data_IF_395672915888
#
_entry.id   IF_395672915888
#
_cell.length_a   1.000
_cell.length_b   1.000
_cell.length_c   1.000
_cell.angle_alpha   90.00
_cell.angle_beta   90.00
_cell.angle_gamma   90.00
#
_symmetry.space_group_name_H-M   'P 1'
#
loop_
_entity.id
_entity.type
_entity.pdbx_description
1 polymer ?
#
# COMPACT_ATOMS: atom_id res chain seq x y z
N UNK A 1 22.72 -11.00 14.88
CA UNK A 1 24.11 -11.03 15.89
C UNK A 1 24.20 -12.32 16.32
N UNK A 2 23.01 -13.02 16.87
CA UNK A 2 22.89 -14.42 17.41
C UNK A 2 23.66 -15.26 15.99
N UNK A 3 22.80 -14.68 15.25
CA UNK A 3 22.78 -15.46 14.06
C UNK A 3 24.30 -15.44 12.79
N UNK A 4 25.05 -14.65 13.43
CA UNK A 4 26.63 -14.43 13.00
C UNK A 4 27.52 -14.69 13.70
N UNK A 5 27.13 -15.83 15.14
CA UNK A 5 27.84 -17.13 15.78
C UNK A 5 28.46 -15.78 16.83
N UNK A 6 28.95 -14.57 16.88
CA UNK A 6 29.87 -13.51 17.74
C UNK A 6 29.92 -13.88 19.32
N UNK A 7 28.99 -14.42 19.30
CA UNK A 7 28.83 -15.14 21.08
C UNK A 7 28.12 -16.53 21.38
N UNK A 8 28.61 -17.11 22.43
CA UNK A 8 27.71 -18.48 22.83
C UNK A 8 27.90 -19.55 21.61
N UNK A 9 28.73 -19.13 20.75
CA UNK A 9 28.61 -20.48 20.05
C UNK A 9 30.40 -20.95 20.26
N UNK A 10 30.58 -22.02 20.10
CA UNK A 10 32.22 -22.90 20.16
C UNK A 10 33.02 -22.39 19.62
N UNK A 11 32.86 -21.42 18.07
CA UNK A 11 34.09 -20.90 17.35
C UNK A 11 34.61 -19.46 18.44
N UNK A 12 33.59 -18.47 19.14
CA UNK A 12 34.03 -17.42 19.93
C UNK A 12 34.80 -17.51 21.14
N UNK A 13 35.18 -16.75 21.78
CA UNK A 13 35.63 -16.96 23.34
C UNK A 13 34.41 -15.87 24.21
N UNK A 14 33.29 -15.44 24.07
CA UNK A 14 32.53 -14.84 24.83
C UNK A 14 31.23 -15.27 24.61
N UNK A 15 30.71 -15.72 25.79
CA UNK A 15 29.74 -17.03 26.70
C UNK A 15 28.48 -15.66 26.32
N UNK A 16 28.13 -14.94 26.53
CA UNK A 16 27.51 -13.86 26.14
C UNK A 16 27.30 -12.60 25.54
N UNK A 17 26.42 -12.09 25.05
CA UNK A 17 26.53 -10.71 24.47
C UNK A 17 27.00 -9.12 25.28
N UNK A 18 26.66 -9.60 26.45
CA UNK A 18 27.25 -8.67 27.15
C UNK A 18 28.97 -8.28 28.02
N UNK A 19 29.56 -9.93 27.71
CA UNK A 19 31.04 -10.10 27.82
C UNK A 19 31.40 -9.33 26.58
N UNK A 20 31.07 -9.68 25.46
CA UNK A 20 31.33 -9.66 23.64
C UNK A 20 31.33 -7.89 23.77
N UNK A 21 30.36 -7.43 23.87
CA UNK A 21 29.99 -5.72 24.02
C UNK A 21 31.02 -5.10 24.85
N UNK A 22 31.63 -5.60 26.07
CA UNK A 22 32.03 -5.19 27.04
C UNK A 22 33.51 -5.06 26.31
N UNK A 23 34.05 -6.11 25.88
CA UNK A 23 35.66 -6.33 25.46
C UNK A 23 35.68 -5.53 23.94
N UNK A 24 34.43 -5.17 23.68
CA UNK A 24 34.88 -4.20 22.02
C UNK A 24 35.11 -2.96 22.52
N UNK A 25 34.14 -2.75 23.62
CA UNK A 25 33.86 -1.29 24.10
C UNK A 25 35.59 -0.60 24.94
N UNK A 26 36.15 -1.75 25.68
CA UNK A 26 37.26 -1.72 26.24
C UNK A 26 38.63 -1.62 25.16
N UNK A 27 38.42 -2.66 23.99
CA UNK A 27 39.10 -2.39 23.02
C UNK A 27 39.48 -1.57 22.29
N UNK A 28 38.39 -0.07 22.35
CA UNK A 28 38.26 0.57 21.75
C UNK A 28 38.48 0.35 19.92
N UNK A 29 38.52 1.41 19.16
CA UNK A 29 38.22 1.52 17.97
C UNK A 29 39.28 0.42 17.06
N UNK A 30 40.30 0.34 17.84
CA UNK A 30 41.55 -1.01 17.15
C UNK A 30 40.88 -2.35 17.01
N UNK A 31 40.00 -2.36 17.88
CA UNK A 31 39.15 -4.17 18.12
C UNK A 31 38.31 -3.77 17.23
N UNK A 32 37.42 -2.80 17.15
CA UNK A 32 36.76 -2.58 16.44
C UNK A 32 37.05 -2.39 14.58
N UNK A 33 37.95 -2.72 14.47
CA UNK A 33 38.41 -2.27 12.73
C UNK A 33 39.02 -3.79 12.60
N UNK A 34 39.99 -4.45 13.57
CA UNK A 34 40.33 -5.98 13.54
C UNK A 34 38.74 -6.96 13.75
N UNK A 35 37.90 -6.93 14.11
CA UNK A 35 36.20 -7.08 14.10
C UNK A 35 35.55 -7.48 12.95
N UNK A 36 36.04 -5.72 12.64
CA UNK A 36 34.87 -5.41 10.96
C UNK A 36 35.89 -6.04 9.95
N UNK A 37 37.08 -6.18 9.59
CA UNK A 37 37.81 -6.87 8.57
C UNK A 37 37.79 -8.25 8.91
N UNK A 38 37.78 -9.09 10.11
CA UNK A 38 37.83 -10.78 10.25
C UNK A 38 36.35 -11.30 9.85
N UNK A 39 35.15 -10.38 10.31
CA UNK A 39 33.74 -10.24 9.84
C UNK A 39 33.59 -10.16 8.22
N UNK A 40 34.41 -9.66 7.55
CA UNK A 40 34.12 -9.23 6.01
C UNK A 40 35.59 -10.26 5.51
N UNK A 41 36.16 -10.63 6.31
CA UNK A 41 37.28 -12.24 5.69
C UNK A 41 36.17 -13.42 5.85
N UNK A 42 35.61 -13.60 6.98
CA UNK A 42 34.53 -14.54 6.80
C UNK A 42 33.00 -13.96 5.83
N UNK A 43 33.02 -13.41 5.21
CA UNK A 43 32.01 -13.07 4.45
C UNK A 43 30.70 -12.68 5.18
N UNK A 44 30.97 -12.82 6.60
CA UNK A 44 29.82 -12.14 7.76
C UNK A 44 29.07 -10.76 7.41
N UNK A 45 30.33 -10.27 6.84
CA UNK A 45 30.05 -8.69 5.98
C UNK A 45 29.53 -8.30 4.73
N UNK A 46 29.51 -9.82 3.71
CA UNK A 46 29.03 -9.81 2.45
C UNK A 46 27.69 -9.66 2.43
N UNK A 47 26.81 -8.66 2.27
CA UNK A 47 25.19 -8.77 2.22
C UNK A 47 25.42 -9.37 0.52
N UNK A 48 25.17 -10.45 0.55
CA UNK A 48 24.55 -11.59 -0.43
C UNK A 48 23.27 -10.96 -1.11
N UNK A 49 23.54 -10.50 -2.08
CA UNK A 49 21.85 -10.70 -3.05
C UNK A 49 21.51 -12.10 -3.84
N UNK A 50 20.19 -12.18 -3.53
CA UNK A 50 19.72 -13.61 -4.29
C UNK A 50 19.89 -13.17 -5.55
N UNK A 51 19.85 -14.06 -6.28
CA UNK A 51 20.26 -14.00 -7.82
C UNK A 51 18.89 -13.94 -8.55
N UNK A 52 18.52 -12.93 -9.21
CA UNK A 52 17.07 -12.93 -9.99
C UNK A 52 17.27 -14.45 -11.11
N UNK A 53 18.37 -14.72 -11.48
CA UNK A 53 18.60 -15.42 -12.69
C UNK A 53 17.47 -16.11 -12.48
N UNK A 54 17.06 -16.50 -14.23
CA UNK A 54 15.68 -17.10 -13.89
C UNK A 54 14.22 -16.94 -13.56
N UNK A 55 14.49 -15.68 -12.96
CA UNK A 55 12.97 -15.16 -12.80
C UNK A 55 12.44 -14.33 -13.92
N UNK A 56 11.23 -14.67 -14.59
CA UNK A 56 10.75 -13.72 -15.22
C UNK A 56 9.61 -13.30 -15.09
N UNK A 57 9.44 -11.76 -15.65
CA UNK A 57 8.53 -10.76 -15.49
C UNK A 57 7.98 -10.17 -16.78
N UNK A 58 6.89 -10.25 -16.66
CA UNK A 58 5.27 -9.60 -17.51
C UNK A 58 4.61 -8.26 -16.86
N UNK A 59 4.13 -7.69 -17.96
CA UNK A 59 3.30 -6.56 -17.61
C UNK A 59 2.06 -6.84 -18.20
N UNK A 60 0.94 -7.00 -17.29
CA UNK A 60 -0.30 -7.04 -16.94
C UNK A 60 -1.18 -5.39 -17.99
N UNK A 61 -1.55 -4.66 -18.80
CA UNK A 61 -1.81 -3.30 -18.61
C UNK A 61 -3.28 -3.54 -19.18
N UNK A 62 -3.88 -2.92 -18.23
CA UNK A 62 -5.54 -2.46 -18.18
C UNK A 62 -5.71 -1.21 -18.94
N UNK A 63 -6.53 -1.31 -20.29
CA UNK A 63 -6.73 -0.14 -20.42
C UNK A 63 -7.95 0.38 -19.69
N UNK A 64 -7.93 1.48 -19.37
CA UNK A 64 -9.38 1.93 -18.81
C UNK A 64 -10.20 1.66 -19.79
N UNK A 65 -11.73 1.63 -19.37
CA UNK A 65 -12.90 1.63 -20.08
C UNK A 65 -12.90 2.99 -20.11
N UNK A 66 -14.47 3.53 -20.93
CA UNK A 66 -14.87 4.86 -20.94
C UNK A 66 -15.19 4.92 -19.52
N UNK A 67 -16.41 3.69 -19.23
CA UNK A 67 -16.88 4.16 -18.01
C UNK A 67 -15.96 3.98 -16.72
N UNK A 68 -14.96 3.92 -16.83
CA UNK A 68 -13.62 4.23 -15.48
C UNK A 68 -12.87 5.21 -16.19
N UNK A 69 -12.78 6.15 -17.57
CA UNK A 69 -12.45 7.01 -17.44
C UNK A 69 -13.42 8.16 -16.63
N UNK A 70 -14.99 7.75 -17.24
CA UNK A 70 -15.70 9.21 -17.11
C UNK A 70 -15.52 9.14 -15.48
N UNK A 71 -15.95 7.93 -14.51
CA UNK A 71 -15.57 7.70 -13.32
C UNK A 71 -14.16 8.26 -12.20
N UNK A 72 -12.78 8.27 -13.32
CA UNK A 72 -11.63 9.14 -12.87
C UNK A 72 -11.51 10.53 -13.50
N UNK A 73 -12.42 11.25 -14.14
CA UNK A 73 -12.38 12.55 -14.71
C UNK A 73 -13.21 13.19 -13.41
N UNK A 74 -14.71 12.41 -12.82
CA UNK A 74 -15.49 13.01 -11.89
C UNK A 74 -14.35 12.89 -10.60
N UNK A 75 -13.89 12.45 -10.62
CA UNK A 75 -13.03 12.77 -9.21
C UNK A 75 -12.29 13.45 -9.64
N UNK A 76 -11.59 13.58 -10.41
CA UNK A 76 -10.51 14.06 -10.90
C UNK A 76 -10.96 15.87 -10.51
N UNK A 77 -12.39 16.19 -11.28
CA UNK A 77 -12.81 17.33 -11.03
C UNK A 77 -13.09 17.89 -9.61
N UNK A 78 -13.82 16.85 -8.88
CA UNK A 78 -13.94 16.91 -7.23
C UNK A 78 -12.72 17.22 -6.85
N UNK A 79 -11.72 16.75 -7.21
CA UNK A 79 -10.65 17.20 -6.27
C UNK A 79 -10.09 18.70 -6.72
N UNK A 80 -10.40 19.41 -8.08
CA UNK A 80 -10.11 20.61 -8.33
C UNK A 80 -11.02 21.25 -7.54
N UNK A 81 -12.51 21.27 -7.57
CA UNK A 81 -13.46 22.09 -6.46
C UNK A 81 -13.26 22.42 -5.03
N UNK A 82 -12.53 20.99 -4.30
CA UNK A 82 -11.50 20.45 -3.17
C UNK A 82 -10.69 21.76 -3.27
N UNK A 83 -9.53 21.64 -3.80
CA UNK A 83 -8.41 22.10 -3.95
C UNK A 83 -8.70 23.75 -4.18
N UNK A 84 -10.04 24.22 -5.31
CA UNK A 84 -10.34 25.95 -4.52
C UNK A 84 -11.00 26.12 -3.70
N UNK A 85 -11.81 25.36 -2.97
CA UNK A 85 -12.40 25.53 -1.59
C UNK A 85 -11.13 25.42 -0.47
N UNK A 86 -10.22 25.11 -0.54
CA UNK A 86 -9.36 24.72 0.36
C UNK A 86 -8.81 25.88 0.37
N UNK A 87 -8.44 26.56 -0.75
CA UNK A 87 -7.86 28.18 -0.47
C UNK A 87 -8.49 28.87 -0.14
N UNK A 88 -10.13 29.10 -0.05
CA UNK A 88 -11.08 29.95 0.34
C UNK A 88 -11.28 29.73 1.58
N UNK A 89 -11.11 28.64 2.13
CA UNK A 89 -11.28 28.19 3.64
C UNK A 89 -10.01 28.60 4.33
N UNK A 90 -8.96 28.51 3.75
CA UNK A 90 -7.69 28.92 4.51
C UNK A 90 -7.78 30.68 4.38
N UNK A 91 -8.56 31.19 3.83
CA UNK A 91 -8.81 32.95 3.44
C UNK A 91 -9.65 32.92 4.83
N UNK A 92 -10.84 32.09 4.56
CA UNK A 92 -11.99 32.32 5.67
C UNK A 92 -11.61 32.29 6.86
N UNK A 93 -11.11 31.28 6.99
CA UNK A 93 -10.14 30.86 8.47
C UNK A 93 -9.26 31.31 9.17
N UNK A 94 -8.75 32.64 8.30
CA UNK A 94 -7.43 33.55 8.99
C UNK A 94 -6.21 32.92 8.78
N UNK A 95 -6.20 31.59 8.13
CA UNK A 95 -4.62 31.15 8.02
C UNK A 95 -3.85 31.87 6.93
N UNK A 96 -4.41 32.75 5.78
CA UNK A 96 -4.02 33.39 4.83
C UNK A 96 -5.28 34.46 4.79
N UNK A 97 -4.33 35.76 4.40
CA UNK A 97 -4.93 36.65 3.78
C UNK A 97 -4.56 37.37 2.83
N UNK A 98 -5.55 38.66 2.08
CA UNK A 98 -5.23 38.82 0.64
C UNK A 98 -3.83 39.13 0.90
N UNK A 99 -2.83 39.71 1.88
CA UNK A 99 -1.54 40.38 1.94
C UNK A 99 -0.46 38.77 2.13
N UNK A 100 -0.94 37.91 2.30
CA UNK A 100 -0.14 36.84 2.55
C UNK A 100 -0.25 35.89 3.44
N UNK A 101 0.32 34.74 3.91
CA UNK A 101 0.05 33.67 4.92
C UNK A 101 0.63 34.29 6.67
N UNK A 102 -0.38 33.80 7.22
CA UNK A 102 -0.23 34.33 8.61
C UNK A 102 0.00 33.25 9.35
N UNK A 103 -0.26 32.08 9.13
CA UNK A 103 0.15 30.82 10.15
C UNK A 103 1.24 29.82 8.88
N UNK A 104 2.28 29.91 8.85
CA UNK A 104 2.73 28.73 7.64
C UNK A 104 2.71 27.60 8.34
N UNK A 105 2.44 27.06 9.50
CA UNK A 105 2.51 25.46 9.60
C UNK A 105 1.17 25.51 9.51
N UNK A 106 -0.41 25.63 9.85
CA UNK A 106 -1.31 25.71 9.50
C UNK A 106 -1.67 24.62 7.80
N UNK A 107 -1.26 26.00 7.08
CA UNK A 107 -1.20 26.00 5.72
C UNK A 107 -0.41 24.72 5.10
N UNK A 108 1.00 24.97 5.67
CA UNK A 108 2.00 23.43 5.00
C UNK A 108 1.15 22.11 5.47
N UNK A 109 0.80 22.22 6.97
CA UNK A 109 -0.27 21.04 7.10
C UNK A 109 -2.19 20.53 6.79
N UNK A 110 -2.38 21.55 6.46
CA UNK A 110 -3.67 21.46 5.29
C UNK A 110 -3.58 21.35 3.79
N UNK A 111 -2.44 21.65 2.77
CA UNK A 111 -2.13 20.95 1.98
C UNK A 111 -1.41 19.87 1.90
N UNK A 112 -0.58 19.65 2.89
CA UNK A 112 0.29 18.50 3.45
C UNK A 112 -0.76 16.64 3.39
N UNK A 113 -1.80 17.18 4.14
CA UNK A 113 -2.96 16.06 4.09
C UNK A 113 -4.15 16.24 3.16
N UNK A 114 -3.94 17.15 2.54
CA UNK A 114 -5.10 17.22 0.60
C UNK A 114 -4.21 16.51 0.29
N UNK A 115 -2.93 16.74 -0.18
CA UNK A 115 -1.72 16.09 -0.91
C UNK A 115 -1.61 14.22 -1.13
N UNK A 116 -1.53 14.23 0.23
CA UNK A 116 -1.59 12.81 1.03
C UNK A 116 -2.88 12.28 0.54
N UNK A 117 -4.56 12.77 0.65
CA UNK A 117 -5.25 12.13 0.56
C UNK A 117 -5.50 11.97 -0.29
N UNK A 118 -5.02 12.87 -1.51
CA UNK A 118 -5.00 12.70 -3.33
C UNK A 118 -4.31 11.76 -3.67
N UNK A 119 -3.06 11.72 -3.31
CA UNK A 119 -2.20 10.90 -4.03
C UNK A 119 -3.06 8.73 -3.20
N UNK A 120 -3.37 9.01 -2.12
CA UNK A 120 -3.93 7.61 -1.24
C UNK A 120 -5.38 7.21 -2.46
N UNK A 121 -6.19 7.98 -2.62
CA UNK A 121 -7.42 8.26 -2.99
C UNK A 121 -6.97 7.52 -4.74
N UNK A 122 -6.12 8.15 -5.30
CA UNK A 122 -6.12 7.82 -7.02
C UNK A 122 -5.17 6.40 -6.94
N UNK A 123 -4.49 6.13 -5.68
CA UNK A 123 -3.77 4.87 -5.93
C UNK A 123 -4.65 3.96 -5.82
N UNK A 124 -5.48 4.22 -4.32
CA UNK A 124 -7.23 2.86 -4.47
C UNK A 124 -7.42 2.49 -5.36
N UNK A 125 -7.86 3.94 -6.26
CA UNK A 125 -8.86 3.67 -7.51
C UNK A 125 -8.42 3.21 -8.56
N UNK A 126 -7.26 3.28 -9.00
CA UNK A 126 -6.78 2.72 -9.93
C UNK A 126 -6.09 1.54 -9.87
N UNK A 127 -6.17 1.03 -8.41
CA UNK A 127 -5.38 -0.29 -8.50
C UNK A 127 -7.42 -1.18 -8.25
N UNK A 128 -8.09 -0.50 -7.87
CA UNK A 128 -9.31 -1.11 -7.68
C UNK A 128 -10.22 -1.32 -9.28
N UNK A 129 -9.67 -0.27 -10.27
CA UNK A 129 -10.05 -0.20 -11.33
C UNK A 129 -9.45 -1.18 -12.06
N UNK A 130 -8.33 -1.81 -11.97
CA UNK A 130 -7.44 -2.61 -13.02
C UNK A 130 -7.62 -4.04 -12.10
N UNK A 131 -8.13 -4.64 -11.01
CA UNK A 131 -8.27 -5.77 -10.43
C UNK A 131 -9.09 -6.39 -10.88
N UNK A 132 -10.19 -6.45 -11.65
CA UNK A 132 -11.22 -6.97 -12.50
C UNK A 132 -9.58 -7.87 -13.94
N UNK A 133 -9.40 -6.92 -14.37
CA UNK A 133 -7.76 -7.65 -15.22
C UNK A 133 -7.35 -8.52 -14.88
N UNK A 134 -6.74 -8.72 -13.65
CA UNK A 134 -6.48 -9.85 -12.82
C UNK A 134 -7.43 -11.19 -12.55
N UNK A 135 -8.34 -10.95 -12.11
CA UNK A 135 -9.51 -12.16 -11.97
C UNK A 135 -8.88 -13.29 -13.18
N UNK A 136 -9.42 -13.06 -14.39
CA UNK A 136 -9.25 -14.14 -15.18
C UNK A 136 -7.71 -14.64 -15.57
N UNK A 137 -6.71 -13.74 -15.31
CA UNK A 137 -5.32 -14.22 -15.17
C UNK A 137 -5.19 -15.55 -13.49
N UNK A 138 -5.85 -14.94 -12.50
CA UNK A 138 -5.64 -15.58 -11.44
C UNK A 138 -6.53 -16.92 -11.71
N UNK A 139 -7.86 -17.15 -12.06
CA UNK A 139 -8.24 -18.45 -12.15
C UNK A 139 -7.41 -19.24 -13.50
N UNK A 140 -6.59 -18.61 -14.31
CA UNK A 140 -6.11 -19.66 -15.47
C UNK A 140 -5.05 -20.21 -15.00
N UNK A 141 -4.16 -19.16 -13.97
CA UNK A 141 -2.97 -19.94 -13.26
C UNK A 141 -3.34 -20.98 -11.98
N UNK A 142 -4.22 -21.08 -11.57
CA UNK A 142 -4.87 -21.83 -9.95
C UNK A 142 -5.25 -23.25 -11.43
N UNK A 143 -6.00 -23.07 -12.58
CA UNK A 143 -6.31 -24.53 -13.31
C UNK A 143 -5.51 -24.76 -14.25
N UNK A 144 -4.17 -24.00 -14.43
CA UNK A 144 -3.28 -24.98 -14.58
C UNK A 144 -2.27 -25.41 -13.71
N UNK A 145 -2.51 -25.09 -12.38
CA UNK A 145 -1.31 -26.14 -11.52
C UNK A 145 -0.62 -24.94 -10.82
N UNK A 146 -0.86 -23.85 -11.30
CA UNK A 146 0.01 -22.85 -10.64
C UNK A 146 -0.47 -21.94 -8.84
N UNK A 147 0.14 -21.59 -8.37
CA UNK A 147 -0.07 -20.56 -7.05
C UNK A 147 0.18 -19.28 -7.15
N UNK A 148 -1.12 -18.13 -7.51
CA UNK A 148 -1.59 -17.17 -7.27
C UNK A 148 -0.80 -16.32 -6.11
N UNK A 149 -0.23 -15.32 -5.91
CA UNK A 149 0.42 -14.58 -5.61
C UNK A 149 -0.30 -13.09 -5.89
N UNK A 150 -0.86 -12.03 -4.59
CA UNK A 150 -1.34 -10.67 -5.27
C UNK A 150 -0.83 -9.91 -3.98
N UNK A 151 0.05 -9.13 -4.41
CA UNK A 151 0.55 -8.19 -3.12
C UNK A 151 -0.04 -6.74 -3.60
N UNK A 152 -0.52 -6.38 -2.25
CA UNK A 152 -1.17 -4.73 -2.06
C UNK A 152 -0.54 -4.33 -1.00
N UNK A 153 -1.29 -3.12 -1.18
CA UNK A 153 -0.29 -1.95 0.08
C UNK A 153 -1.67 -1.81 0.69
N UNK A 154 -2.74 -0.92 -0.12
CA UNK A 154 -4.08 -0.74 0.58
C UNK A 154 -5.35 -2.00 0.83
N UNK A 155 -5.43 -2.03 2.17
CA UNK A 155 -6.44 -3.22 2.74
C UNK A 155 -7.54 -2.86 2.70
N UNK A 156 -8.11 -1.63 2.47
CA UNK A 156 -9.23 -0.58 3.33
C UNK A 156 -9.83 -1.44 4.51
N UNK A 157 -9.24 -1.59 5.66
CA UNK A 157 -9.54 -1.99 6.27
C UNK A 157 -9.65 -0.77 7.32
N UNK A 158 -9.38 0.46 7.53
CA UNK A 158 -9.48 1.73 7.89
C UNK A 158 -11.09 1.89 7.53
N UNK A 159 -11.59 1.85 6.28
CA UNK A 159 -12.59 2.63 6.21
C UNK A 159 -13.94 1.40 5.85
N UNK A 160 -13.24 -0.16 6.13
CA UNK A 160 -14.09 -0.98 6.90
C UNK A 160 -14.62 -0.59 7.78
N UNK A 161 -14.06 -0.50 8.97
CA UNK A 161 -13.91 -0.55 10.23
C UNK A 161 -15.00 0.56 10.45
N UNK A 162 -14.43 1.72 10.00
CA UNK A 162 -15.22 2.96 9.99
C UNK A 162 -17.02 2.31 10.14
N UNK A 163 -17.15 1.92 8.16
CA UNK A 163 -18.34 1.69 8.22
C UNK A 163 -19.65 0.68 8.76
N UNK A 164 -18.67 -0.37 9.59
CA UNK A 164 -18.82 -0.90 10.25
C UNK A 164 -19.56 -0.58 11.54
N UNK A 165 -18.80 0.19 12.50
CA UNK A 165 -19.01 1.22 13.21
C UNK A 165 -20.45 2.02 13.48
N UNK A 166 -20.98 2.35 12.15
CA UNK A 166 -22.20 2.96 11.66
C UNK A 166 -23.23 2.11 11.82
N UNK A 167 -23.05 0.64 12.10
CA UNK A 167 -24.12 -0.13 11.13
C UNK A 167 -24.47 -1.25 12.45
N UNK A 168 -25.92 -1.57 12.98
CA UNK A 168 -26.14 -2.25 14.30
C UNK A 168 -25.25 -3.88 14.00
N UNK A 169 -25.04 -4.55 14.74
CA UNK A 169 -23.94 -5.70 14.78
C UNK A 169 -25.27 -7.01 14.53
N UNK A 170 -26.82 -6.88 14.39
CA UNK A 170 -27.59 -7.73 14.16
C UNK A 170 -27.56 -7.76 12.68
N UNK A 171 -27.37 -6.29 11.98
CA UNK A 171 -27.48 -6.36 10.28
C UNK A 171 -26.27 -7.02 9.94
N UNK A 172 -25.42 -7.68 10.51
CA UNK A 172 -24.18 -8.11 9.60
C UNK A 172 -24.32 -9.13 9.07
N UNK A 173 -24.64 -9.85 9.37
CA UNK A 173 -25.59 -11.04 8.60
C UNK A 173 -26.02 -10.54 6.95
N UNK A 174 -26.37 -9.66 6.49
CA UNK A 174 -27.25 -8.89 5.23
C UNK A 174 -26.94 -7.28 5.43
N UNK A 175 -25.83 -6.92 4.51
CA UNK A 175 -25.10 -5.79 4.32
C UNK A 175 -24.72 -5.43 3.28
N UNK A 176 -25.41 -4.12 3.03
CA UNK A 176 -25.55 -3.84 2.04
C UNK A 176 -23.94 -2.47 2.15
N UNK A 177 -23.19 -2.08 2.12
CA UNK A 177 -21.85 -1.22 2.66
C UNK A 177 -21.20 -1.36 1.33
N UNK A 178 -21.13 0.22 1.16
CA UNK A 178 -20.45 0.80 0.45
C UNK A 178 -19.11 1.18 0.79
N UNK A 179 -17.79 0.20 0.70
CA UNK A 179 -16.70 0.39 1.23
C UNK A 179 -15.99 0.82 0.26
N UNK A 180 -15.64 2.06 -0.10
CA UNK A 180 -15.00 2.49 -1.48
C UNK A 180 -14.30 3.96 -1.51
N UNK A 181 -12.66 3.86 -2.25
CA UNK A 181 -11.89 4.77 -2.09
C UNK A 181 -12.58 6.39 -1.73
N UNK A 182 -13.65 6.07 -1.67
CA UNK A 182 -14.76 7.83 -1.86
C UNK A 182 -14.46 8.13 -0.38
N UNK A 183 -14.30 7.10 0.90
CA UNK A 183 -14.39 7.41 2.23
C UNK A 183 -12.93 8.22 2.54
N UNK A 184 -11.91 7.81 1.76
CA UNK A 184 -10.20 8.52 1.59
C UNK A 184 -10.78 10.04 1.80
N UNK A 185 -11.55 10.62 1.02
CA UNK A 185 -12.09 11.94 0.55
C UNK A 185 -12.74 12.29 1.95
N UNK A 186 -13.61 11.80 2.03
CA UNK A 186 -14.78 12.23 3.25
C UNK A 186 -13.91 12.35 4.57
N UNK A 187 -12.76 11.44 4.71
CA UNK A 187 -11.68 11.63 5.59
C UNK A 187 -11.09 12.82 5.74
N UNK A 188 -10.44 13.04 4.42
CA UNK A 188 -9.94 14.50 4.83
C UNK A 188 -11.04 15.47 4.88
N UNK A 189 -12.24 15.38 4.50
CA UNK A 189 -12.84 16.67 4.09
C UNK A 189 -13.42 16.70 6.02
N UNK A 190 -13.15 15.68 6.48
CA UNK A 190 -13.72 15.72 8.26
C UNK A 190 -12.85 16.02 9.27
N UNK A 191 -11.13 15.62 8.38
CA UNK A 191 -10.85 15.87 9.77
C UNK A 191 -9.47 16.48 9.62
N UNK A 192 -9.15 16.96 8.31
CA UNK A 192 -8.43 18.01 8.18
C UNK A 192 -8.57 18.88 6.94
N UNK A 193 -9.52 19.28 6.72
CA UNK A 193 -10.08 20.36 6.13
C UNK A 193 -9.70 21.43 7.07
N UNK A 194 -9.54 22.97 6.68
CA UNK A 194 -9.49 23.62 7.50
C UNK A 194 -10.70 24.49 7.76
N UNK A 195 -11.47 24.51 8.77
CA UNK A 195 -12.25 24.78 9.61
C UNK A 195 -12.16 25.34 11.01
N UNK A 196 -11.39 25.35 11.83
CA UNK A 196 -11.09 26.39 12.53
C UNK A 196 -10.73 27.32 12.03
N UNK A 197 -11.34 28.33 13.60
CA UNK A 197 -11.26 29.63 13.24
C UNK A 197 -9.33 30.09 13.76
N UNK A 198 -9.05 30.93 13.12
CA UNK A 198 -7.81 31.92 13.68
C UNK A 198 -7.96 33.24 13.55
N UNK A 199 -7.71 34.22 14.77
CA UNK A 199 -7.52 35.58 14.89
C UNK A 199 -6.31 35.86 14.34
N UNK A 200 -6.31 37.00 14.26
CA UNK A 200 -5.08 37.54 13.67
C UNK A 200 -4.36 38.60 15.10
N UNK A 201 -2.87 38.73 15.13
CA UNK A 201 -2.42 38.89 15.86
C UNK A 201 -0.82 39.78 15.67
N UNK A 202 -0.42 40.64 16.18
CA UNK A 202 0.76 41.12 16.15
C UNK A 202 1.84 40.40 16.85
N UNK A 203 3.36 40.33 16.64
CA UNK A 203 4.03 40.09 17.39
C UNK A 203 4.73 40.97 18.13
N UNK A 204 6.23 40.84 18.59
CA UNK A 204 6.64 41.42 19.37
C UNK A 204 7.73 42.46 18.28
N UNK A 205 7.83 42.26 17.14
CA UNK A 205 8.87 42.53 16.37
C UNK A 205 7.85 43.24 14.96
N UNK A 206 6.45 43.17 15.11
CA UNK A 206 5.39 43.76 14.40
C UNK A 206 4.74 43.18 13.24
N UNK A 207 5.05 41.80 13.18
CA UNK A 207 4.41 41.38 11.98
C UNK A 207 3.34 40.68 12.11
N UNK A 208 2.32 40.71 11.17
CA UNK A 208 0.67 40.08 11.12
C UNK A 208 1.37 38.45 11.28
N UNK A 209 0.51 37.99 12.17
CA UNK A 209 0.90 36.15 12.25
C UNK A 209 -1.11 36.09 12.61
N UNK A 210 -1.66 34.69 12.43
CA UNK A 210 -2.62 34.24 12.88
C UNK A 210 -2.37 32.73 14.27
N UNK A 211 -3.25 32.83 14.54
CA UNK A 211 -3.21 32.04 16.03
C UNK A 211 -5.06 31.43 16.64
N UNK A 212 -4.56 29.99 16.60
CA UNK A 212 -6.62 29.56 16.46
C UNK A 212 -7.16 30.24 17.80
N UNK A 213 -8.48 30.11 17.52
CA UNK A 213 -9.05 30.76 18.21
C UNK A 213 -9.87 29.49 19.47
N UNK A 214 -9.98 29.38 20.47
CA UNK A 214 -10.81 28.96 21.26
C UNK A 214 -11.69 29.64 22.07
N UNK A 215 -13.05 29.15 22.72
CA UNK A 215 -13.96 29.48 23.22
C UNK A 215 -13.74 29.17 25.00
N UNK A 216 -14.65 29.53 26.06
CA UNK A 216 -14.37 29.80 27.22
C UNK A 216 -14.10 28.53 28.04
N UNK A 217 -14.26 27.44 27.09
CA UNK A 217 -14.38 26.11 27.97
C UNK A 217 -12.87 25.25 27.05
N UNK A 218 -12.48 26.27 26.33
CA UNK A 218 -11.15 25.45 25.53
C UNK A 218 -11.19 24.73 24.25
N UNK A 219 -12.66 24.44 23.53
CA UNK A 219 -12.70 24.15 22.50
C UNK A 219 -12.65 24.58 21.26
N UNK A 220 -11.86 24.62 20.12
CA UNK A 220 -12.16 25.12 18.94
C UNK A 220 -13.16 25.81 18.57
N UNK A 221 -12.57 27.11 18.11
CA UNK A 221 -14.08 28.08 17.38
C UNK A 221 -13.80 27.27 16.19
N UNK A 222 -15.26 27.30 15.22
CA UNK A 222 -15.14 27.07 14.34
C UNK A 222 -15.52 28.28 13.22
N UNK A 223 -14.83 28.17 11.79
CA UNK A 223 -15.14 29.02 10.91
C UNK A 223 -16.29 28.64 10.31
N UNK A 224 -17.33 29.17 10.32
CA UNK A 224 -18.65 29.17 9.74
C UNK A 224 -19.06 29.09 8.33
N UNK A 225 -18.20 29.71 7.58
CA UNK A 225 -17.90 29.96 6.24
C UNK A 225 -17.17 28.77 5.64
N UNK A 226 -16.05 28.73 6.15
CA UNK A 226 -14.95 26.73 5.92
C UNK A 226 -16.14 25.67 6.64
N UNK A 227 -16.38 25.92 7.31
CA UNK A 227 -17.93 24.50 7.63
C UNK A 227 -19.05 24.38 6.72
N UNK A 228 -19.54 25.57 5.84
CA UNK A 228 -20.59 25.64 5.07
C UNK A 228 -19.93 24.57 3.78
N UNK A 229 -18.70 24.93 3.70
CA UNK A 229 -17.78 25.12 2.13
C UNK A 229 -17.24 23.17 2.42
N UNK A 230 -16.72 22.79 3.43
CA UNK A 230 -16.96 21.35 3.67
C UNK A 230 -17.92 20.31 3.50
N UNK A 231 -19.34 21.07 4.27
CA UNK A 231 -20.31 20.11 3.91
C UNK A 231 -21.09 20.01 2.66
N UNK A 232 -21.23 21.50 1.71
CA UNK A 232 -21.20 21.37 0.10
C UNK A 232 -20.14 20.12 -0.44
N UNK A 233 -18.96 20.27 -0.06
CA UNK A 233 -17.89 19.24 -0.70
C UNK A 233 -18.18 17.24 -0.65
N UNK A 234 -19.16 17.51 1.15
CA UNK A 234 -19.25 16.18 0.95
C UNK A 234 -20.65 15.92 0.10
N UNK A 235 -21.63 16.78 1.01
CA UNK A 235 -23.01 16.53 -0.65
C UNK A 235 -22.65 15.76 -1.64
N UNK A 236 -21.92 16.70 -2.04
CA UNK A 236 -21.24 16.29 -3.96
C UNK A 236 -20.38 15.33 -4.22
N UNK A 237 -19.86 14.83 -2.95
CA UNK A 237 -18.78 13.53 -2.85
C UNK A 237 -20.04 12.13 -3.06
N UNK A 238 -21.37 12.66 -2.08
CA UNK A 238 -21.87 11.32 -2.12
C UNK A 238 -22.46 10.77 -3.43
N UNK A 239 -22.68 11.60 -4.39
CA UNK A 239 -23.81 11.29 -5.71
C UNK A 239 -22.45 10.46 -6.78
N UNK A 240 -20.81 10.36 -6.29
CA UNK A 240 -19.72 9.78 -6.84
C UNK A 240 -20.11 8.28 -7.24
N UNK A 241 -19.81 7.96 -8.28
CA UNK A 241 -19.32 6.42 -8.20
C UNK A 241 -18.76 5.60 -7.33
N UNK A 242 -18.92 4.36 -6.94
CA UNK A 242 -18.41 3.95 -6.09
C UNK A 242 -17.76 2.78 -6.81
N UNK A 243 -16.70 2.23 -6.13
CA UNK A 243 -15.81 1.38 -6.91
C UNK A 243 -14.98 0.37 -5.81
N UNK A 244 -15.66 -1.03 -5.56
CA UNK A 244 -14.86 -1.87 -4.55
C UNK A 244 -13.82 -2.00 -4.29
N UNK A 245 -12.73 -2.35 -3.57
CA UNK A 245 -11.73 -2.55 -2.70
C UNK A 245 -11.33 -3.90 -3.86
N UNK A 246 -9.67 -3.64 -4.09
CA UNK A 246 -9.51 -4.97 -5.06
C UNK A 246 -9.60 -6.24 -3.91
N UNK A 247 -8.78 -5.77 -2.70
CA UNK A 247 -8.88 -6.97 -1.86
C UNK A 247 -10.64 -7.62 -1.10
N UNK A 248 -11.71 -7.08 -1.60
CA UNK A 248 -12.77 -7.23 -1.45
C UNK A 248 -13.45 -7.88 -2.72
N UNK A 249 -12.64 -7.72 -4.40
CA UNK A 249 -13.39 -8.14 -5.27
C UNK A 249 -12.54 -9.13 -5.61
N UNK A 250 -11.16 -9.27 -5.15
CA UNK A 250 -10.98 -10.82 -5.21
C UNK A 250 -11.44 -11.91 -3.66
N UNK A 251 -11.35 -11.28 -2.56
CA UNK A 251 -11.60 -12.29 -1.81
C UNK A 251 -13.67 -12.66 -1.78
N UNK A 252 -14.30 -11.76 -2.66
CA UNK A 252 -15.77 -11.86 -3.12
C UNK A 252 -15.68 -12.80 -4.30
N UNK A 253 -15.00 -12.42 -5.26
CA UNK A 253 -14.58 -13.58 -6.20
C UNK A 253 -14.69 -14.49 -6.03
N UNK A 254 -13.18 -15.34 -5.28
CA UNK A 254 -12.50 -16.19 -5.59
C UNK A 254 -13.07 -17.19 -3.95
N UNK A 255 -13.92 -16.77 -3.32
CA UNK A 255 -14.15 -17.16 -1.64
C UNK A 255 -12.75 -17.07 -0.57
N UNK A 256 -13.34 -17.33 0.30
CA UNK A 256 -12.53 -17.42 1.73
C UNK A 256 -11.76 -19.13 1.51
N UNK A 257 -12.49 -20.02 1.04
CA UNK A 257 -11.84 -20.97 1.05
C UNK A 257 -10.69 -21.28 -0.28
N UNK A 258 -10.46 -20.44 -1.47
CA UNK A 258 -9.34 -20.57 -2.11
C UNK A 258 -8.24 -19.47 -1.75
N UNK A 259 -8.88 -18.52 -1.20
CA UNK A 259 -8.12 -17.10 -1.08
C UNK A 259 -7.68 -17.40 0.71
N UNK A 260 -6.00 -17.46 0.84
CA UNK A 260 -5.32 -17.16 1.93
C UNK A 260 -4.73 -15.64 1.93
N UNK A 261 -5.96 -15.02 2.62
CA UNK A 261 -5.71 -13.41 3.39
C UNK A 261 -4.60 -13.29 4.36
N UNK A 262 -3.61 -12.75 3.44
CA UNK A 262 -2.64 -12.09 4.66
C UNK A 262 -2.56 -10.46 5.20
N UNK A 263 -3.58 -9.86 5.92
CA UNK A 263 -3.24 -8.92 5.55
C UNK A 263 -3.67 -8.40 7.27
N UNK A 264 -4.07 -7.04 7.83
CA UNK A 264 -4.27 -6.54 8.66
C UNK A 264 -5.91 -6.46 9.54
N UNK A 265 -6.37 -6.72 8.02
CA UNK A 265 -8.01 -6.59 8.23
C UNK A 265 -8.26 -7.80 9.61
N UNK A 266 -8.89 -6.82 10.69
CA UNK A 266 -9.85 -7.43 11.87
C UNK A 266 -11.19 -8.20 11.19
N UNK A 267 -11.47 -7.59 10.36
CA UNK A 267 -12.80 -7.66 9.92
C UNK A 267 -12.79 -7.67 8.26
N UNK A 268 -13.92 -8.62 7.60
CA UNK A 268 -13.77 -8.91 5.61
C UNK A 268 -15.30 -8.97 5.11
N UNK A 269 -15.62 -8.60 4.50
CA UNK A 269 -16.89 -8.61 3.86
C UNK A 269 -17.27 -9.58 2.65
N UNK A 270 -18.02 -10.73 3.17
CA UNK A 270 -17.62 -11.63 2.13
C UNK A 270 -19.31 -12.06 1.48
N UNK A 271 -18.97 -12.64 0.30
CA UNK A 271 -20.01 -12.80 -0.61
C UNK A 271 -20.72 -14.19 0.16
N UNK A 272 -22.33 -13.75 0.46
CA UNK A 272 -22.84 -14.83 0.84
C UNK A 272 -23.82 -15.86 -0.88
N UNK A 273 -23.64 -16.80 -0.76
CA UNK A 273 -24.26 -17.28 -1.86
C UNK A 273 -25.18 -18.30 -1.62
N UNK A 274 -26.89 -17.48 -1.20
CA UNK A 274 -28.17 -18.07 -1.15
C UNK A 274 -28.57 -18.54 -2.29
N UNK A 275 -28.31 -18.63 -3.14
CA UNK A 275 -29.06 -19.21 -4.65
C UNK A 275 -29.82 -18.01 -5.42
N UNK A 276 -30.17 -16.86 -4.41
CA UNK A 276 -30.65 -16.02 -5.20
C UNK A 276 -29.89 -15.27 -5.99
N UNK A 277 -30.53 -13.95 -6.81
CA UNK A 277 -30.61 -13.12 -8.14
C UNK A 277 -29.29 -12.61 -7.66
N UNK A 278 -29.68 -11.83 -6.29
CA UNK A 278 -29.55 -10.53 -5.95
C UNK A 278 -27.68 -11.16 -4.92
N UNK A 279 -26.80 -10.46 -5.29
CA UNK A 279 -25.62 -10.52 -4.55
C UNK A 279 -25.86 -10.03 -3.04
N UNK A 280 -25.84 -10.77 -2.00
CA UNK A 280 -25.53 -10.67 -0.79
C UNK A 280 -24.43 -10.80 0.11
N UNK A 281 -24.07 -9.77 0.92
CA UNK A 281 -22.82 -10.08 2.09
C UNK A 281 -23.01 -9.76 3.41
N UNK A 282 -22.13 -10.35 3.88
CA UNK A 282 -22.07 -10.61 5.39
C UNK A 282 -20.66 -10.07 5.75
N UNK A 283 -20.48 -9.82 7.42
CA UNK A 283 -19.20 -9.43 8.09
C UNK A 283 -18.99 -10.57 8.45
N UNK A 284 -17.82 -10.83 7.82
CA UNK A 284 -16.60 -12.00 8.68
C UNK A 284 -15.47 -11.58 9.41
N UNK A 285 -15.84 -11.83 10.87
CA UNK A 285 -14.68 -11.51 11.72
C UNK A 285 -12.93 -12.90 11.34
N UNK A 286 -12.25 -11.83 11.55
CA UNK A 286 -10.84 -12.44 11.49
C UNK A 286 -10.11 -12.93 13.02
N UNK A 287 -9.85 -14.09 13.25
CA UNK A 287 -8.77 -14.06 14.36
C UNK A 287 -7.94 -13.67 14.42
N UNK A 288 -7.06 -13.53 15.79
CA UNK A 288 -5.83 -12.49 15.64
C UNK A 288 -4.63 -13.57 15.20
N UNK A 289 -5.05 -14.92 15.33
CA UNK A 289 -3.78 -16.09 14.53
C UNK A 289 -4.53 -16.45 13.37
N UNK A 290 -5.45 -15.33 12.31
CA UNK A 290 -5.99 -15.62 10.90
C UNK A 290 -4.24 -15.69 10.04
N UNK A 291 -3.03 -14.41 10.24
CA UNK A 291 -2.52 -14.37 8.98
C UNK A 291 -1.74 -15.86 9.43
N UNK A 292 -1.67 -16.39 10.68
CA UNK A 292 -0.34 -17.48 10.54
C UNK A 292 -1.47 -18.55 10.09
N UNK A 293 -2.73 -18.72 10.28
CA UNK A 293 -3.66 -20.00 9.57
C UNK A 293 -3.64 -20.09 8.40
N UNK A 294 -3.96 -18.95 7.66
CA UNK A 294 -4.22 -18.92 6.68
C UNK A 294 -3.01 -18.97 5.64
N UNK A 295 -1.58 -18.13 6.35
CA UNK A 295 0.01 -18.46 5.61
C UNK A 295 -0.16 -19.94 5.37
N UNK A 296 -0.38 -20.88 6.74
CA UNK A 296 -0.15 -22.46 6.90
C UNK A 296 -1.14 -23.09 5.54
N UNK A 297 -2.36 -22.63 5.45
CA UNK A 297 -3.33 -23.39 4.18
C UNK A 297 -2.45 -23.19 3.30
N UNK A 298 -2.25 -22.00 3.02
CA UNK A 298 -1.69 -21.58 1.41
C UNK A 298 0.21 -22.69 1.52
N UNK A 299 1.03 -22.81 2.23
CA UNK A 299 1.90 -23.42 2.05
C UNK A 299 1.39 -25.01 2.20
N UNK A 300 0.58 -25.39 3.05
CA UNK A 300 0.11 -27.01 2.90
C UNK A 300 -0.92 -27.18 1.76
N UNK A 301 -0.77 -26.62 0.77
CA UNK A 301 -1.51 -26.37 -0.74
C UNK A 301 -2.90 -26.77 -0.18
N UNK A 302 -3.55 -26.01 0.21
CA UNK A 302 -5.42 -26.55 0.60
C UNK A 302 -6.03 -25.13 -0.17
N UNK A 303 -4.88 -24.01 0.09
CA UNK A 303 -5.53 -22.64 -0.64
C UNK A 303 -4.28 -22.43 -2.13
N UNK A 304 -4.95 -22.22 -3.34
CA UNK A 304 -4.07 -21.85 -4.32
C UNK A 304 -3.45 -20.37 -4.00
N UNK A 305 -4.31 -19.82 -3.98
CA UNK A 305 -4.65 -18.17 -3.90
C UNK A 305 -3.99 -17.00 -2.37
N UNK A 306 -2.99 -16.67 -2.24
CA UNK A 306 -2.67 -15.61 -1.82
C UNK A 306 -2.19 -14.46 -2.00
N UNK A 307 -3.27 -13.74 -0.90
CA UNK A 307 -2.88 -11.97 -0.98
C UNK A 307 -2.55 -11.40 0.34
N UNK A 308 -1.51 -10.69 0.39
CA UNK A 308 -0.95 -10.24 1.24
C UNK A 308 -0.55 -8.64 1.12
N UNK A 309 -0.76 -7.87 2.21
CA UNK A 309 -0.10 -6.56 2.14
C UNK A 309 0.80 -6.71 2.97
N UNK A 310 1.65 -5.56 3.44
CA UNK A 310 3.30 -4.73 4.19
C UNK A 310 2.99 -5.37 5.21
N UNK A 311 1.83 -4.79 5.98
CA UNK A 311 1.50 -5.01 7.25
C UNK A 311 1.28 -6.35 7.66
N UNK A 312 0.67 -7.23 6.73
CA UNK A 312 0.11 -8.79 7.23
C UNK A 312 1.38 -9.34 7.11
N UNK A 313 2.39 -9.11 5.98
CA UNK A 313 3.52 -9.86 5.18
C UNK A 313 4.77 -10.25 6.18
N UNK A 314 4.91 -8.72 6.88
CA UNK A 314 6.03 -8.94 8.18
C UNK A 314 6.80 -10.14 8.62
N UNK A 315 7.57 -10.53 7.90
CA UNK A 315 8.69 -11.57 8.48
C UNK A 315 8.44 -12.60 7.62
N UNK A 316 7.14 -13.24 6.70
CA UNK A 316 6.97 -14.31 6.19
C UNK A 316 7.38 -14.72 5.01
N UNK A 317 7.31 -16.01 4.48
CA UNK A 317 7.41 -15.90 3.24
C UNK A 317 6.60 -17.13 2.56
N UNK A 318 6.84 -17.18 1.62
CA UNK A 318 5.56 -17.48 -0.09
C UNK A 318 6.71 -18.26 -0.51
N UNK A 319 7.58 -18.36 -1.01
CA UNK A 319 7.97 -19.24 -1.99
C UNK A 319 7.88 -20.70 -2.06
N UNK A 320 8.29 -21.01 -3.34
CA UNK A 320 8.19 -22.69 -3.32
C UNK A 320 9.47 -23.30 -2.62
N UNK A 321 9.12 -23.17 -0.98
CA UNK A 321 10.12 -24.12 -0.22
C UNK A 321 10.24 -25.51 -0.28
N UNK A 322 11.10 -26.01 -0.71
CA UNK A 322 11.47 -27.46 -0.87
C UNK A 322 11.16 -28.59 0.36
N UNK A 323 11.06 -28.08 0.97
CA UNK A 323 10.62 -28.53 2.31
C UNK A 323 8.75 -27.90 3.06
N UNK A 324 8.16 -27.58 1.76
CA UNK A 324 6.78 -27.65 1.86
C UNK A 324 5.76 -28.38 1.02
N UNK A 325 4.80 -28.31 1.30
CA UNK A 325 4.04 -29.32 0.38
C UNK A 325 3.69 -28.24 -0.96
N UNK A 326 3.10 -27.31 -0.31
CA UNK A 326 2.96 -26.46 -1.72
C UNK A 326 4.57 -25.84 -2.47
N UNK A 327 4.43 -27.03 -3.67
CA UNK A 327 5.66 -26.40 -4.19
C UNK A 327 5.57 -26.01 -5.54
N UNK A 328 4.03 -25.54 -5.74
CA UNK A 328 3.68 -24.91 -7.33
C UNK A 328 4.01 -23.42 -7.80
N UNK A 329 4.67 -23.54 -8.94
CA UNK A 329 4.92 -22.32 -9.01
C UNK A 329 4.37 -20.91 -8.99
N UNK A 330 5.32 -19.76 -8.34
CA UNK A 330 4.82 -19.00 -8.45
C UNK A 330 4.10 -17.96 -9.27
N UNK A 331 3.17 -17.34 -8.98
CA UNK A 331 2.89 -16.40 -9.80
C UNK A 331 2.37 -15.23 -9.13
N UNK A 332 3.39 -13.94 -9.09
CA UNK A 332 3.57 -13.21 -7.83
C UNK A 332 2.98 -12.17 -8.94
N UNK A 333 1.59 -11.77 -8.62
CA UNK A 333 1.18 -9.86 -9.08
C UNK A 333 1.19 -9.00 -8.00
N UNK A 334 1.94 -8.15 -8.66
CA UNK A 334 2.21 -6.86 -8.16
C UNK A 334 1.18 -5.83 -8.53
N UNK A 335 0.06 -5.91 -8.14
CA UNK A 335 -1.16 -5.50 -8.17
C UNK A 335 -1.04 -3.75 -7.63
N UNK A 336 -0.44 -3.67 -6.48
CA UNK A 336 -0.21 -2.38 -5.56
C UNK A 336 1.35 -2.21 -5.45
N UNK A 337 1.91 -1.36 -6.10
CA UNK A 337 3.42 -1.33 -6.40
C UNK A 337 3.67 0.16 -4.90
N UNK A 338 2.54 0.72 -4.93
CA UNK A 338 2.89 2.16 -3.88
C UNK A 338 3.93 2.94 -4.28
N UNK A 339 4.12 4.04 -3.57
CA UNK A 339 5.56 5.07 -4.14
C UNK A 339 6.60 4.76 -3.82
N UNK A 340 7.00 3.19 -3.43
CA UNK A 340 8.23 3.11 -3.05
C UNK A 340 8.39 2.18 -3.36
N UNK A 341 9.28 2.08 -4.46
CA UNK A 341 10.04 0.77 -5.21
C UNK A 341 10.62 -0.15 -4.17
N UNK A 342 11.57 0.44 -3.27
CA UNK A 342 12.12 -0.90 -2.68
C UNK A 342 11.16 -1.10 -1.12
N UNK A 343 9.96 -0.78 -1.27
CA UNK A 343 8.69 -1.92 -0.39
C UNK A 343 8.43 -2.72 -1.66
N UNK A 344 8.00 -2.02 -2.59
CA UNK A 344 7.54 -3.21 -3.40
C UNK A 344 8.47 -4.25 -3.66
N UNK A 345 9.86 -3.98 -4.35
CA UNK A 345 10.81 -5.21 -4.24
C UNK A 345 10.73 -5.84 -2.85
N UNK A 346 10.59 -4.95 -1.89
CA UNK A 346 10.64 -6.10 -0.80
C UNK A 346 9.95 -6.98 -0.40
N UNK A 347 8.66 -7.20 -0.83
CA UNK A 347 7.59 -7.36 -1.26
C UNK A 347 7.51 -9.08 -2.18
N UNK A 348 7.95 -8.61 -3.52
CA UNK A 348 8.46 -9.54 -4.33
C UNK A 348 9.93 -10.56 -3.61
N UNK A 349 10.42 -9.85 -2.82
CA UNK A 349 11.10 -11.04 -1.78
C UNK A 349 10.49 -11.77 -0.81
N UNK A 350 9.58 -12.04 -0.88
CA UNK A 350 8.75 -12.73 -0.14
C UNK A 350 8.29 -14.17 -0.67
N UNK A 351 8.22 -14.08 -1.98
CA UNK A 351 8.28 -15.50 -2.95
C UNK A 351 9.33 -15.86 -3.71
N UNK A 352 10.37 -14.53 -3.26
CA UNK A 352 11.61 -15.17 -4.22
C UNK A 352 12.82 -15.42 -2.65
N UNK A 353 13.38 -16.45 -2.32
CA UNK A 353 14.14 -17.26 -1.57
C UNK A 353 15.12 -18.23 -1.93
N UNK A 354 15.82 -18.52 -1.28
CA UNK A 354 17.01 -19.49 -1.30
C UNK A 354 15.99 -20.89 -1.33
N UNK A 355 16.27 -22.05 -1.70
CA UNK A 355 15.85 -23.23 -1.36
C UNK A 355 14.51 -23.66 -2.07
N UNK A 356 14.28 -22.78 -2.89
CA UNK A 356 13.17 -22.41 -3.75
C UNK A 356 13.19 -23.71 -4.56
N UNK A 357 12.17 -24.77 -4.94
CA UNK A 357 11.89 -25.38 -6.11
C UNK A 357 12.15 -25.06 -7.49
N UNK A 358 11.42 -23.99 -7.73
CA UNK A 358 11.63 -23.03 -8.76
C UNK A 358 11.47 -21.40 -8.71
N UNK A 359 12.16 -20.57 -9.43
CA UNK A 359 12.06 -19.29 -9.36
C UNK A 359 10.58 -18.65 -9.68
N UNK A 360 10.18 -17.64 -9.00
CA UNK A 360 8.82 -17.25 -9.43
C UNK A 360 8.75 -16.46 -10.60
N UNK A 361 7.48 -16.33 -11.26
CA UNK A 361 7.05 -15.55 -12.10
C UNK A 361 6.26 -13.93 -11.88
N UNK A 362 6.95 -12.96 -11.74
CA UNK A 362 6.55 -11.33 -11.85
C UNK A 362 5.37 -11.25 -12.67
N UNK A 363 4.17 -11.01 -12.42
CA UNK A 363 3.50 -10.03 -13.39
C UNK A 363 3.07 -8.87 -13.27
N UNK A 364 3.51 -7.73 -13.68
CA UNK A 364 3.30 -6.36 -12.89
C UNK A 364 1.72 -5.70 -13.65
N UNK A 365 0.78 -5.70 -12.23
CA UNK A 365 -0.63 -4.96 -13.35
C UNK A 365 -0.46 -3.37 -12.93
N UNK A 366 -0.52 -3.10 -14.93
CA UNK A 366 -0.29 -1.47 -14.71
C UNK A 366 -1.67 -0.87 -15.43
N UNK A 367 -2.11 0.19 -15.16
CA UNK A 367 -3.41 0.99 -16.05
C UNK A 367 -2.49 1.69 -17.24
N UNK A 368 -3.29 1.94 -18.05
CA UNK A 368 -2.67 2.99 -19.13
C UNK A 368 -2.88 4.68 -19.00
N UNK A 369 -3.16 4.61 -17.39
CA UNK A 369 -2.95 6.16 -17.03
C UNK A 369 -1.40 6.57 -16.79
N UNK A 370 -0.82 7.31 -17.63
CA UNK A 370 1.03 7.61 -17.12
C UNK A 370 0.94 7.50 -16.34
N UNK A 371 0.89 8.34 -15.62
CA UNK A 371 1.04 8.92 -13.62
C UNK A 371 1.79 7.37 -13.22
N UNK A 372 0.67 6.45 -13.40
CA UNK A 372 0.80 5.00 -12.51
C UNK A 372 2.19 4.26 -13.29
N UNK A 373 2.52 4.22 -14.64
CA UNK A 373 3.40 3.33 -15.84
C UNK A 373 4.57 4.31 -15.13
N UNK A 374 4.79 5.62 -14.93
CA UNK A 374 6.06 6.12 -14.30
C UNK A 374 6.23 5.19 -13.17
N UNK A 375 5.74 4.96 -12.32
CA UNK A 375 6.24 4.57 -11.31
C UNK A 375 6.67 2.28 -11.09
N UNK A 376 6.09 2.24 -11.96
CA UNK A 376 6.09 0.76 -12.57
C UNK A 376 7.78 0.52 -13.39
N UNK A 377 7.77 1.54 -14.37
CA UNK A 377 8.88 1.51 -14.73
C UNK A 377 9.98 1.71 -14.09
N UNK A 378 10.13 2.11 -12.78
CA UNK A 378 11.16 1.96 -11.91
C UNK A 378 11.82 0.95 -11.18
N UNK A 379 10.27 0.07 -10.91
CA UNK A 379 10.21 -1.33 -10.73
C UNK A 379 10.83 -2.35 -11.51
N UNK A 380 10.48 -2.00 -12.83
CA UNK A 380 11.01 -3.26 -13.62
C UNK A 380 12.73 -2.62 -14.02
N UNK A 381 13.23 -1.24 -13.78
CA UNK A 381 14.52 -1.29 -14.19
C UNK A 381 15.20 -1.62 -13.00
N UNK A 382 14.81 -1.77 -11.70
CA UNK A 382 15.19 -2.22 -10.55
C UNK A 382 15.69 -4.03 -10.81
N UNK A 383 14.49 -4.44 -11.45
CA UNK A 383 14.23 -6.07 -11.41
C UNK A 383 15.47 -6.32 -12.61
N UNK A 384 15.12 -5.34 -13.38
CA UNK A 384 16.57 -5.85 -15.02
C UNK A 384 17.95 -5.99 -14.50
N UNK A 385 18.43 -4.97 -13.49
CA UNK A 385 19.26 -4.73 -12.67
C UNK A 385 19.74 -6.01 -12.02
N UNK A 386 18.85 -6.05 -11.21
CA UNK A 386 18.89 -7.13 -10.53
C UNK A 386 19.06 -8.79 -11.45
N UNK A 387 19.10 -8.75 -12.89
CA UNK A 387 19.08 -9.97 -13.26
C UNK A 387 17.64 -10.58 -13.79
N UNK A 388 16.72 -10.28 -13.29
CA UNK A 388 15.10 -10.53 -13.77
C UNK A 388 15.31 -10.51 -15.38
N UNK A 389 14.66 -11.75 -16.34
CA UNK A 389 14.38 -11.38 -17.36
C UNK A 389 13.14 -11.37 -18.02
N UNK A 390 12.53 -10.45 -18.97
CA UNK A 390 11.39 -9.70 -19.36
C UNK A 390 11.11 -11.14 -20.31
N UNK A 391 10.06 -11.23 -20.43
CA UNK A 391 9.54 -12.45 -21.39
C UNK A 391 9.69 -11.89 -23.10
N UNK A 392 9.65 -10.64 -23.09
CA UNK A 392 9.80 -9.79 -24.62
C UNK A 392 11.59 -10.18 -24.98
N UNK A 393 12.30 -10.47 -24.13
CA UNK A 393 13.43 -10.50 -24.46
C UNK A 393 14.12 -12.37 -25.44
N UNK A 394 13.07 -12.69 -24.98
CA UNK A 394 13.22 -13.79 -25.43
C UNK A 394 13.03 -14.42 -27.48
N UNK A 395 12.31 -13.26 -27.62
CA UNK A 395 11.81 -13.38 -29.10
C UNK A 395 12.45 -12.14 -30.31
N UNK A 396 12.79 -10.65 -29.70
CA UNK A 396 13.73 -9.86 -30.19
C UNK A 396 13.82 -8.65 -29.54
N UNK A 397 15.34 -8.46 -29.84
CA UNK A 397 16.21 -7.30 -29.84
C UNK A 397 15.02 -5.89 -28.86
N UNK A 398 15.45 -5.74 -27.68
CA UNK A 398 14.64 -4.91 -26.81
C UNK A 398 14.10 -3.41 -27.66
N UNK A 399 12.93 -3.20 -27.63
CA UNK A 399 12.07 -2.04 -27.77
C UNK A 399 11.05 -2.08 -27.58
N UNK A 400 9.63 -2.03 -26.98
CA UNK A 400 8.54 -2.41 -26.96
C UNK A 400 7.52 -2.05 -25.61
N UNK A 401 8.22 -2.21 -24.38
CA UNK A 401 7.44 -2.21 -23.23
C UNK A 401 7.11 -0.66 -22.59
N UNK A 402 8.54 -0.25 -22.70
CA UNK A 402 8.87 1.14 -22.37
C UNK A 402 8.96 1.87 -23.48
N UNK A 403 8.66 2.97 -23.99
CA UNK A 403 9.12 3.99 -25.27
C UNK A 403 9.70 4.83 -24.09
N UNK A 404 11.30 5.30 -24.51
CA UNK A 404 11.73 6.21 -24.36
C UNK A 404 10.54 7.72 -24.14
N UNK A 405 9.55 7.71 -24.84
CA UNK A 405 8.63 8.92 -24.20
C UNK A 405 8.04 9.00 -23.36
N UNK A 406 8.05 7.36 -22.14
CA UNK A 406 7.54 7.41 -21.08
C UNK A 406 8.40 8.17 -19.77
N UNK A 407 9.76 8.06 -20.61
CA UNK A 407 10.74 9.37 -19.59
C UNK A 407 10.71 11.05 -19.54
N UNK A 408 9.87 11.21 -18.45
CA UNK A 408 9.84 12.58 -18.27
C UNK A 408 11.21 12.79 -17.12
N UNK A 409 12.37 12.43 -17.38
CA UNK A 409 13.49 12.46 -16.63
C UNK A 409 14.27 13.16 -17.38
N UNK A 410 13.99 14.12 -18.09
CA UNK A 410 14.57 15.12 -19.29
C UNK A 410 14.27 16.37 -19.37
N UNK A 411 14.42 17.13 -18.73
CA UNK A 411 13.99 18.73 -18.73
C UNK A 411 13.10 19.68 -17.60
N UNK A 412 13.63 19.44 -16.23
CA UNK A 412 13.48 21.08 -15.89
C UNK A 412 14.48 22.24 -15.77
#
# INVERSE_FOLDING_TARGET
AERLGLWGSADFPFATRSEFVAAIEDGGVATMEVLARDLKAMGLYASRSLSFEGVEYDILEHGLSDEQVRIYDSYAEAYQVIHNNLNAALEASGITSGKGTLNKNAKAAARSAFESSKQRFFNHLLTSMKTPALIGPIERDVEEGHAAIVQIISTGQSLTERRLAEIPTDEWGDIQVDVTPREIVAEFLHNSFPTQLFEEYSDAEGNLLSRPVYDADGNPVLCREAVARRDALLERLGSLPAIPTALDQIVQRFGTDLVAEITGRTRRIVRRDDGGTIARFAVQSRSGSANLDETRAFMDDEKPILIFSEAGGTGRSYHADLGAKNQRLRLHNLLEAGWRADIAIQGLGRSHRTNQAQPPRFRMVATNVKAERRFLSTIARRLDTLGAITRGQRQTGGQGVFRPGGNLETQY
#
